data_IF_309218294109
#
_entry.id   IF_309218294109
#
_cell.length_a   1.000
_cell.length_b   1.000
_cell.length_c   1.000
_cell.angle_alpha   90.00
_cell.angle_beta   90.00
_cell.angle_gamma   90.00
#
_symmetry.space_group_name_H-M   'P 1'
#
loop_
_entity.id
_entity.type
_entity.pdbx_description
1 polymer ?
#
# COMPACT_ATOMS: atom_id res chain seq x y z
N UNK A 1 19.09 24.78 -15.65
CA UNK A 1 18.40 24.81 -16.77
C UNK A 1 16.97 26.10 -16.81
N UNK A 2 17.31 26.97 -17.35
CA UNK A 2 16.41 27.98 -16.60
C UNK A 2 15.17 27.33 -17.51
N UNK A 3 13.96 26.87 -16.69
CA UNK A 3 12.79 26.31 -17.63
C UNK A 3 12.01 27.62 -17.20
N UNK A 4 11.53 27.61 -18.68
CA UNK A 4 10.30 28.83 -18.99
C UNK A 4 9.06 28.19 -17.59
N UNK A 5 8.55 29.49 -16.92
CA UNK A 5 8.14 29.16 -15.73
C UNK A 5 6.00 28.93 -16.14
N UNK A 6 5.88 27.67 -16.46
CA UNK A 6 5.01 27.01 -16.84
C UNK A 6 4.35 26.18 -15.87
N UNK A 7 3.16 26.83 -15.31
CA UNK A 7 2.18 25.98 -14.57
C UNK A 7 2.33 24.71 -14.27
N UNK A 8 1.98 24.12 -13.15
CA UNK A 8 1.63 22.46 -12.70
C UNK A 8 0.88 21.84 -13.54
N UNK A 9 -0.45 22.50 -13.69
CA UNK A 9 -1.36 22.16 -14.56
C UNK A 9 -1.38 22.15 -16.29
N UNK A 10 -0.27 23.17 -16.65
CA UNK A 10 0.01 23.02 -17.91
C UNK A 10 1.25 22.45 -18.34
N UNK A 11 2.47 21.91 -17.51
CA UNK A 11 3.26 20.70 -17.42
C UNK A 11 2.47 19.15 -17.68
N UNK A 12 1.72 18.69 -16.53
CA UNK A 12 0.86 17.70 -16.77
C UNK A 12 0.27 17.72 -17.61
N UNK A 13 -0.76 18.67 -18.20
CA UNK A 13 -1.50 18.54 -19.63
C UNK A 13 -0.28 18.12 -20.83
N UNK A 14 1.29 19.17 -21.04
CA UNK A 14 1.95 18.46 -21.54
C UNK A 14 2.53 17.69 -21.55
N UNK A 15 2.82 16.76 -20.46
CA UNK A 15 3.18 15.22 -20.17
C UNK A 15 2.32 14.45 -20.56
N UNK A 16 0.63 14.63 -20.40
CA UNK A 16 -0.09 13.67 -20.69
C UNK A 16 -0.36 13.85 -22.26
N UNK A 17 0.13 14.64 -23.42
CA UNK A 17 0.37 14.91 -24.86
C UNK A 17 1.42 13.98 -25.24
N UNK A 18 2.35 14.35 -24.66
CA UNK A 18 3.71 13.85 -25.01
C UNK A 18 4.06 12.65 -25.28
N UNK A 19 3.46 11.97 -24.04
CA UNK A 19 3.82 10.25 -23.94
C UNK A 19 3.05 9.72 -23.65
N UNK A 20 3.41 8.60 -24.15
CA UNK A 20 2.26 7.12 -24.24
C UNK A 20 3.09 6.09 -22.90
N UNK A 21 1.59 6.01 -22.38
CA UNK A 21 1.56 4.56 -21.48
C UNK A 21 1.99 3.28 -22.10
N UNK A 22 2.95 2.73 -21.36
CA UNK A 22 3.43 1.36 -21.59
C UNK A 22 2.91 0.32 -20.89
N UNK A 23 2.53 -1.07 -21.28
CA UNK A 23 2.64 -2.53 -20.25
C UNK A 23 3.85 -3.06 -20.43
N UNK A 24 4.63 -3.60 -19.45
CA UNK A 24 5.57 -4.62 -19.82
C UNK A 24 5.93 -5.57 -18.65
N UNK A 25 5.65 -6.78 -19.42
CA UNK A 25 5.27 -7.80 -18.11
C UNK A 25 6.81 -8.67 -17.73
N UNK A 26 7.52 -8.70 -16.58
CA UNK A 26 8.69 -9.06 -16.60
C UNK A 26 8.61 -10.43 -15.94
N UNK A 27 9.63 -11.22 -16.44
CA UNK A 27 9.64 -12.46 -16.43
C UNK A 27 8.96 -13.16 -15.03
N UNK A 28 8.75 -13.98 -15.03
CA UNK A 28 8.07 -14.74 -13.75
C UNK A 28 9.40 -15.68 -13.13
N UNK A 29 9.19 -15.63 -11.61
CA UNK A 29 9.67 -16.37 -11.01
C UNK A 29 8.84 -17.19 -10.10
N UNK A 30 9.32 -18.50 -9.63
CA UNK A 30 9.16 -19.32 -8.70
C UNK A 30 9.59 -19.79 -7.64
N UNK A 31 8.84 -19.73 -6.45
CA UNK A 31 9.02 -19.72 -5.05
C UNK A 31 8.68 -21.51 -4.78
N UNK A 32 9.72 -22.13 -4.50
CA UNK A 32 8.95 -23.43 -3.74
C UNK A 32 9.30 -23.80 -2.44
N UNK A 33 10.03 -22.79 -1.69
CA UNK A 33 10.72 -22.75 -0.79
C UNK A 33 10.18 -21.82 0.60
N UNK A 34 9.91 -21.97 1.96
CA UNK A 34 9.59 -21.05 3.12
C UNK A 34 10.96 -19.92 2.68
N UNK A 35 10.48 -18.78 3.43
CA UNK A 35 11.19 -18.09 3.82
C UNK A 35 11.97 -17.43 2.52
N UNK A 36 11.74 -18.03 1.00
CA UNK A 36 12.67 -17.70 0.16
C UNK A 36 12.33 -16.03 -0.39
N UNK A 37 13.15 -15.60 -1.02
CA UNK A 37 13.01 -14.29 -1.44
C UNK A 37 13.25 -14.34 -3.05
N UNK A 38 12.41 -13.55 -4.12
CA UNK A 38 12.65 -13.41 -5.44
C UNK A 38 13.14 -11.67 -5.54
N UNK A 39 13.46 -11.52 -6.49
CA UNK A 39 14.09 -10.44 -6.67
C UNK A 39 13.70 -9.95 -8.52
N UNK A 40 13.42 -8.87 -9.16
CA UNK A 40 12.97 -8.45 -10.05
C UNK A 40 13.69 -7.36 -10.58
N UNK A 41 14.91 -6.98 -10.90
CA UNK A 41 15.51 -5.68 -12.14
C UNK A 41 14.61 -5.66 -12.62
N UNK A 42 14.33 -3.86 -12.74
CA UNK A 42 13.41 -2.92 -13.55
C UNK A 42 14.51 -2.65 -14.63
N UNK A 43 13.53 -2.76 -16.19
CA UNK A 43 14.32 -2.59 -17.20
C UNK A 43 15.11 -1.08 -17.03
N UNK A 44 16.17 -0.65 -17.64
CA UNK A 44 16.26 0.59 -17.82
C UNK A 44 15.63 1.84 -18.50
N UNK A 45 14.42 1.74 -18.76
CA UNK A 45 13.44 2.55 -19.51
C UNK A 45 12.58 2.99 -19.15
N UNK A 46 12.33 4.45 -19.58
CA UNK A 46 11.34 5.28 -19.31
C UNK A 46 10.79 5.82 -17.69
N UNK A 47 9.59 6.27 -17.57
CA UNK A 47 9.21 6.42 -16.01
C UNK A 47 8.41 5.44 -15.69
N UNK A 48 8.61 5.13 -14.48
CA UNK A 48 7.93 3.79 -13.88
C UNK A 48 6.57 4.65 -12.99
N UNK A 49 5.18 4.74 -13.64
CA UNK A 49 3.98 4.96 -12.71
C UNK A 49 3.44 4.00 -11.31
N UNK A 50 3.62 2.76 -12.14
CA UNK A 50 3.25 1.50 -10.96
C UNK A 50 3.75 -0.09 -10.90
N UNK A 51 3.58 -0.74 -10.60
CA UNK A 51 3.76 -2.15 -10.59
C UNK A 51 2.56 -2.94 -10.17
N UNK A 52 1.78 -4.05 -11.20
CA UNK A 52 0.73 -5.01 -11.05
C UNK A 52 2.04 -6.19 -10.20
N UNK A 53 1.63 -7.13 -9.27
CA UNK A 53 2.23 -8.04 -8.80
C UNK A 53 0.93 -8.88 -8.77
N UNK A 54 1.16 -10.37 -10.01
CA UNK A 54 0.18 -11.23 -9.80
C UNK A 54 1.43 -12.77 -8.75
N UNK A 55 0.25 -12.84 -8.18
CA UNK A 55 0.79 -14.16 -6.87
C UNK A 55 0.00 -15.46 -7.34
N UNK A 56 0.45 -16.53 -8.08
CA UNK A 56 -0.33 -17.76 -8.13
C UNK A 56 0.26 -18.94 -7.59
N UNK A 57 -0.56 -19.34 -6.32
CA UNK A 57 -0.14 -19.91 -5.50
C UNK A 57 -0.63 -21.29 -5.95
N UNK A 58 0.45 -22.45 -5.27
CA UNK A 58 -0.44 -23.45 -5.26
C UNK A 58 -0.49 -24.31 -3.89
N UNK A 59 -1.13 -25.21 -3.51
CA UNK A 59 -1.11 -25.46 -1.51
C UNK A 59 -1.27 -27.21 -1.95
N UNK A 60 -0.76 -27.95 -1.19
CA UNK A 60 -1.84 -29.48 -1.03
C UNK A 60 -2.99 -29.01 0.18
N UNK A 61 -3.02 -30.08 0.35
CA UNK A 61 -4.87 -30.65 1.04
C UNK A 61 -3.89 -30.13 2.49
N UNK A 62 -3.08 -30.67 3.15
CA UNK A 62 -2.70 -30.42 4.15
C UNK A 62 -2.45 -28.91 4.74
N UNK A 63 -1.85 -27.96 3.60
CA UNK A 63 -1.41 -26.68 3.63
C UNK A 63 -2.92 -26.07 3.28
N UNK A 64 -3.84 -26.40 3.05
CA UNK A 64 -5.33 -25.43 3.36
C UNK A 64 -5.50 -25.54 4.43
N UNK A 65 -5.59 -27.15 5.39
CA UNK A 65 -5.83 -27.04 6.61
C UNK A 65 -5.09 -26.05 7.84
N UNK A 66 -3.83 -25.68 7.59
CA UNK A 66 -3.04 -24.82 8.28
C UNK A 66 -3.45 -23.92 7.87
N UNK A 67 -3.65 -23.23 6.58
CA UNK A 67 -4.25 -21.88 6.70
C UNK A 67 -6.14 -21.75 7.02
N UNK A 68 -6.79 -22.48 7.69
CA UNK A 68 -7.88 -22.57 8.49
C UNK A 68 -8.90 -22.39 7.15
N UNK A 69 -8.63 -23.07 6.09
CA UNK A 69 -9.77 -23.62 4.88
C UNK A 69 -10.41 -24.56 5.42
N UNK A 70 -11.73 -24.62 5.27
CA UNK A 70 -12.21 -25.79 5.95
C UNK A 70 -12.79 -26.22 4.61
N UNK A 71 -13.15 -27.67 4.43
CA UNK A 71 -14.01 -28.08 3.76
C UNK A 71 -15.37 -27.72 2.65
N UNK A 72 -15.57 -27.20 3.77
CA UNK A 72 -17.06 -26.18 3.43
C UNK A 72 -16.69 -24.90 2.90
N UNK A 73 -15.65 -24.43 2.78
CA UNK A 73 -15.01 -23.17 1.93
C UNK A 73 -15.06 -21.64 1.74
N UNK A 74 -15.63 -21.88 3.87
CA UNK A 74 -15.05 -21.23 4.41
C UNK A 74 -13.44 -20.73 4.76
N UNK A 75 -13.34 -19.44 4.58
CA UNK A 75 -11.59 -18.92 4.93
C UNK A 75 -12.41 -18.38 6.35
N UNK A 76 -11.37 -18.52 7.50
CA UNK A 76 -11.74 -17.91 8.61
C UNK A 76 -11.04 -16.61 8.73
N UNK A 77 -10.15 -16.37 7.98
CA UNK A 77 -9.35 -14.90 7.96
C UNK A 77 -9.47 -14.72 5.83
N UNK A 78 -10.22 -13.57 5.74
CA UNK A 78 -9.90 -12.78 4.41
C UNK A 78 -8.99 -12.86 4.11
N UNK A 79 -7.47 -12.03 4.95
CA UNK A 79 -6.21 -11.64 4.13
C UNK A 79 -5.20 -12.62 4.59
N UNK A 80 -5.50 -14.29 4.51
CA UNK A 80 -4.54 -15.32 4.80
C UNK A 80 -3.30 -15.37 4.10
N UNK A 81 -4.39 -15.71 2.44
CA UNK A 81 -3.08 -15.74 1.71
C UNK A 81 -2.22 -13.63 1.10
N UNK A 82 -2.40 -13.08 1.85
CA UNK A 82 -1.63 -11.71 1.44
C UNK A 82 -0.90 -11.87 3.17
N UNK A 83 -0.86 -12.79 4.00
CA UNK A 83 0.34 -12.59 5.23
C UNK A 83 1.35 -13.47 4.54
N UNK A 84 0.79 -14.33 3.97
CA UNK A 84 2.07 -15.28 3.18
C UNK A 84 3.32 -14.85 2.41
N UNK A 85 2.92 -13.37 2.15
CA UNK A 85 3.61 -12.75 1.92
C UNK A 85 4.71 -11.69 2.82
N UNK A 86 5.50 -11.90 3.39
CA UNK A 86 6.24 -11.09 4.62
C UNK A 86 6.62 -9.63 4.34
N UNK A 87 7.13 -9.67 3.13
CA UNK A 87 7.70 -8.31 2.61
C UNK A 87 7.76 -8.20 1.60
N UNK A 88 7.14 -6.71 0.81
CA UNK A 88 7.30 -6.33 -0.24
C UNK A 88 8.34 -4.92 -0.49
N UNK A 89 9.57 -5.04 -1.33
CA UNK A 89 10.19 -4.18 -0.99
C UNK A 89 10.48 -3.13 -2.77
N UNK A 90 10.00 -2.05 -2.89
CA UNK A 90 10.66 -1.26 -4.12
C UNK A 90 12.18 -0.46 -3.37
N UNK A 91 12.86 -1.18 -4.07
CA UNK A 91 14.50 -0.09 -3.48
C UNK A 91 15.18 0.82 -4.81
N UNK A 92 15.75 1.22 -3.89
CA UNK A 92 16.53 2.14 -5.23
C UNK A 92 18.09 1.99 -4.96
N UNK A 93 19.20 2.19 -5.64
CA UNK A 93 20.33 1.64 -5.02
C UNK A 93 21.32 2.92 -4.76
N UNK A 94 20.24 4.19 -4.44
CA UNK A 94 20.80 5.51 -4.08
C UNK A 94 20.23 5.24 -2.30
N UNK A 95 19.34 4.48 -2.07
CA UNK A 95 19.13 4.30 -0.60
C UNK A 95 17.62 4.47 -0.70
N UNK A 96 16.81 5.03 -1.55
CA UNK A 96 15.57 4.97 -1.40
C UNK A 96 15.06 4.03 -1.48
N UNK A 97 13.47 3.89 -1.07
CA UNK A 97 12.44 2.69 -0.66
C UNK A 97 11.34 3.00 -0.62
N UNK A 98 10.79 3.38 -1.91
CA UNK A 98 9.33 3.96 -2.33
C UNK A 98 8.58 3.28 -1.54
N UNK A 99 8.82 1.45 -1.70
CA UNK A 99 7.91 0.30 -0.68
C UNK A 99 8.78 -0.29 0.13
N UNK A 100 7.92 -0.50 1.06
CA UNK A 100 8.27 -1.14 1.92
C UNK A 100 7.48 -1.56 2.76
N UNK A 101 6.67 -2.40 2.60
CA UNK A 101 5.43 -2.99 3.00
C UNK A 101 5.39 -4.76 3.02
N UNK A 102 4.48 -5.12 3.93
CA UNK A 102 3.77 -6.30 4.20
C UNK A 102 2.53 -6.92 3.21
N UNK A 103 2.49 -7.75 2.38
CA UNK A 103 1.51 -8.46 1.75
C UNK A 103 0.05 -8.02 1.94
N UNK A 104 -0.03 -8.07 3.20
CA UNK A 104 -1.09 -8.03 4.16
C UNK A 104 -1.56 -6.44 3.88
N UNK A 105 -0.96 -5.83 4.45
CA UNK A 105 -0.53 -4.46 4.27
C UNK A 105 -0.66 -3.64 3.07
N UNK A 106 -0.32 -3.96 2.22
CA UNK A 106 -0.73 -3.71 0.80
C UNK A 106 -2.27 -4.12 0.17
N UNK A 107 -2.24 -5.39 0.26
CA UNK A 107 -3.86 -5.78 0.26
C UNK A 107 -4.60 -5.05 1.00
N UNK A 108 -4.29 -4.17 2.01
CA UNK A 108 -5.40 -3.07 3.04
C UNK A 108 -5.47 -1.84 2.13
N UNK A 109 -4.38 -1.06 1.72
CA UNK A 109 -4.48 0.07 1.01
C UNK A 109 -5.15 -0.18 -0.26
N UNK A 110 -4.78 -1.09 -1.14
CA UNK A 110 -5.16 -1.34 -2.42
C UNK A 110 -6.52 -1.98 -2.10
N UNK A 111 -7.59 -1.94 -1.25
CA UNK A 111 -8.60 -2.23 -0.80
C UNK A 111 -9.08 -0.05 -0.53
N UNK A 112 -8.24 0.76 -0.28
CA UNK A 112 -8.65 2.02 -0.18
C UNK A 112 -9.07 2.96 -1.50
N UNK A 113 -9.53 2.01 -2.39
CA UNK A 113 -9.36 2.58 -3.58
C UNK A 113 -11.02 2.61 -4.75
N UNK A 114 -11.04 3.26 -5.26
CA UNK A 114 -12.89 3.17 -5.97
C UNK A 114 -12.89 1.86 -6.68
N UNK A 115 -13.83 1.30 -6.48
CA UNK A 115 -14.35 -0.30 -6.79
C UNK A 115 -13.09 -1.21 -5.95
N UNK A 116 -12.95 -0.68 -5.02
CA UNK A 116 -12.40 -1.59 -3.78
C UNK A 116 -13.10 -3.68 -3.88
N UNK A 117 -13.89 -3.71 -3.84
CA UNK A 117 -14.66 -4.53 -4.60
C UNK A 117 -13.80 -6.06 -5.30
N UNK A 118 -12.79 -5.24 -6.07
CA UNK A 118 -11.86 -6.10 -7.02
C UNK A 118 -10.71 -6.89 -5.79
N UNK A 119 -10.58 -6.49 -4.59
CA UNK A 119 -9.81 -7.10 -3.86
C UNK A 119 -10.47 -7.93 -2.29
N UNK A 120 -11.52 -7.48 -2.63
CA UNK A 120 -12.56 -7.82 -1.12
C UNK A 120 -13.14 -8.92 -1.18
N UNK A 121 -13.37 -9.69 -2.02
CA UNK A 121 -13.96 -11.25 -2.37
C UNK A 121 -13.59 -12.71 -2.42
N UNK A 122 -13.41 -13.14 -1.76
CA UNK A 122 -13.62 -14.53 -1.85
C UNK A 122 -14.21 -15.44 -3.48
N UNK A 123 -15.17 -14.24 -3.58
CA UNK A 123 -16.60 -14.63 -4.68
C UNK A 123 -16.27 -13.77 -5.61
N UNK A 124 -15.60 -12.89 -5.88
CA UNK A 124 -15.09 -12.19 -7.62
C UNK A 124 -13.80 -12.22 -7.97
N UNK A 125 -14.09 -12.18 -9.29
CA UNK A 125 -13.10 -13.20 -10.40
C UNK A 125 -11.83 -12.46 -10.66
N UNK A 126 -11.38 -12.26 -9.21
CA UNK A 126 -10.16 -12.05 -9.39
C UNK A 126 -9.12 -12.34 -8.23
N UNK A 127 -9.88 -12.69 -7.34
CA UNK A 127 -9.20 -13.66 -6.20
C UNK A 127 -9.39 -14.65 -6.85
N UNK A 128 -9.05 -15.35 -7.11
CA UNK A 128 -9.40 -17.21 -7.57
C UNK A 128 -9.05 -17.84 -6.21
N UNK A 129 -9.96 -18.50 -5.87
CA UNK A 129 -9.83 -19.62 -5.27
C UNK A 129 -10.13 -20.79 -5.47
N UNK A 130 -9.30 -21.94 -6.07
CA UNK A 130 -10.34 -23.17 -6.48
C UNK A 130 -9.78 -24.50 -5.63
N UNK A 131 -10.77 -24.81 -4.45
CA UNK A 131 -10.57 -25.40 -3.26
C UNK A 131 -10.43 -26.77 -3.61
N UNK A 132 -10.78 -27.36 -5.09
CA UNK A 132 -10.83 -28.54 -5.37
C UNK A 132 -9.54 -28.69 -5.77
N UNK A 133 -8.83 -27.71 -6.08
CA UNK A 133 -6.99 -27.85 -6.53
C UNK A 133 -5.98 -27.31 -5.47
N UNK A 134 -6.29 -26.74 -4.77
CA UNK A 134 -5.78 -25.91 -3.91
C UNK A 134 -4.58 -24.64 -4.26
N UNK A 135 -5.37 -24.21 -5.24
CA UNK A 135 -5.28 -23.17 -5.81
C UNK A 135 -5.32 -21.40 -5.54
N UNK A 136 -4.87 -20.56 -5.29
CA UNK A 136 -5.04 -18.79 -5.03
C UNK A 136 -4.05 -18.13 -6.13
N UNK A 137 -5.23 -17.17 -7.16
CA UNK A 137 -4.53 -16.05 -7.04
C UNK A 137 -4.68 -14.90 -7.36
N UNK A 138 -4.25 -14.03 -7.03
CA UNK A 138 -5.12 -12.42 -6.89
C UNK A 138 -3.76 -11.45 -7.41
N UNK A 139 -3.71 -10.16 -7.28
CA UNK A 139 -2.81 -8.81 -7.80
C UNK A 139 -2.75 -8.17 -7.06
N UNK A 140 -1.93 -7.25 -6.17
CA UNK A 140 -1.01 -6.51 -5.62
C UNK A 140 -0.74 -5.09 -6.63
N UNK A 141 -1.23 -3.93 -6.17
CA UNK A 141 -0.80 -3.31 -6.89
C UNK A 141 0.25 -2.53 -6.20
N UNK A 142 1.19 -1.73 -6.81
CA UNK A 142 2.52 -0.68 -6.42
C UNK A 142 2.14 0.34 -7.42
N UNK A 143 1.15 1.45 -6.51
CA UNK A 143 1.42 3.16 -7.16
C UNK A 143 2.47 3.75 -6.58
N UNK A 144 3.36 4.45 -7.64
CA UNK A 144 3.91 5.48 -7.11
C UNK A 144 3.63 6.49 -7.38
N UNK A 145 3.07 6.60 -8.53
CA UNK A 145 1.70 7.85 -8.13
C UNK A 145 1.10 8.23 -7.56
N UNK A 146 0.59 9.49 -6.88
CA UNK A 146 -0.78 10.01 -6.70
C UNK A 146 -1.96 9.28 -6.95
N UNK A 147 -2.04 9.33 -8.05
CA UNK A 147 -3.17 8.66 -9.10
C UNK A 147 -2.47 8.56 -10.08
N UNK A 148 -3.64 7.91 -11.16
CA UNK A 148 -3.56 7.82 -12.58
C UNK A 148 -3.73 9.38 -13.29
N UNK A 149 -4.33 10.14 -13.11
CA UNK A 149 -4.48 11.81 -13.73
C UNK A 149 -2.64 12.49 -13.19
N UNK A 150 -2.24 12.14 -12.45
CA UNK A 150 -1.02 13.17 -11.79
C UNK A 150 0.36 12.55 -11.55
N UNK A 151 1.08 13.46 -12.39
CA UNK A 151 2.48 12.36 -12.43
C UNK A 151 3.61 12.74 -11.34
N UNK A 152 2.94 13.16 -10.44
CA UNK A 152 3.70 13.45 -9.13
C UNK A 152 3.89 12.24 -8.42
N UNK A 153 5.30 11.88 -8.17
CA UNK A 153 6.00 10.30 -7.74
C UNK A 153 6.53 9.62 -8.92
N UNK A 154 6.54 9.88 -9.97
CA UNK A 154 7.02 9.06 -10.62
C UNK A 154 8.04 8.93 -10.86
N UNK A 155 8.86 7.47 -11.19
CA UNK A 155 10.37 7.26 -10.86
C UNK A 155 11.22 6.71 -12.59
N UNK A 156 11.91 7.96 -12.34
CA UNK A 156 12.96 7.60 -13.80
C UNK A 156 13.65 6.40 -13.77
N UNK A 157 13.76 5.08 -14.83
CA UNK A 157 13.89 4.38 -14.96
C UNK A 157 15.57 4.34 -15.73
N UNK A 158 15.24 5.25 -16.83
CA UNK A 158 16.73 5.49 -17.98
C UNK A 158 17.70 6.09 -17.19
N UNK A 159 17.53 6.49 -15.86
CA UNK A 159 19.19 6.93 -15.62
C UNK A 159 19.88 5.69 -15.22
N UNK A 160 21.60 5.87 -16.01
CA UNK A 160 22.39 4.76 -16.04
C UNK A 160 22.73 4.27 -14.43
N UNK A 161 22.57 5.72 -13.66
CA UNK A 161 22.95 5.70 -12.10
C UNK A 161 21.92 5.45 -11.19
N UNK A 162 20.78 4.75 -11.92
CA UNK A 162 19.76 4.40 -11.11
C UNK A 162 19.14 2.92 -11.00
N UNK A 163 19.56 1.68 -10.03
CA UNK A 163 18.83 0.54 -10.22
C UNK A 163 17.56 0.55 -9.63
N UNK A 164 16.50 -0.24 -10.16
CA UNK A 164 15.31 -0.13 -9.26
C UNK A 164 15.03 -1.65 -9.30
N UNK A 165 15.06 -2.15 -7.73
CA UNK A 165 14.50 -3.44 -7.79
C UNK A 165 13.16 -3.84 -6.65
N UNK A 166 12.74 -4.64 -7.66
CA UNK A 166 11.67 -5.32 -6.55
C UNK A 166 11.72 -6.25 -6.34
N UNK A 167 12.09 -6.66 -4.39
CA UNK A 167 12.01 -7.30 -4.23
C UNK A 167 10.73 -8.13 -3.05
N UNK A 168 10.52 -9.46 -3.26
CA UNK A 168 9.24 -9.85 -2.39
C UNK A 168 10.04 -11.35 -1.80
N UNK A 169 9.76 -10.69 -0.50
CA UNK A 169 10.07 -11.89 0.82
C UNK A 169 8.81 -12.52 1.27
N UNK A 170 8.83 -14.02 1.21
CA UNK A 170 7.88 -15.10 1.76
C UNK A 170 8.11 -15.24 3.32
N UNK A 171 7.01 -15.83 4.06
CA UNK A 171 6.83 -16.18 5.15
C UNK A 171 7.51 -17.68 5.75
N UNK A 172 7.97 -17.63 6.55
CA UNK A 172 8.39 -19.20 7.15
C UNK A 172 7.03 -19.42 7.74
N UNK A 173 6.98 -21.09 7.81
CA UNK A 173 5.99 -22.27 7.99
C UNK A 173 4.91 -21.42 7.73
N UNK A 174 4.69 -21.83 6.67
CA UNK A 174 3.74 -21.59 5.22
C UNK A 174 2.71 -23.07 4.95
N UNK A 175 3.43 -24.31 5.07
CA UNK A 175 3.51 -25.25 5.32
C UNK A 175 3.98 -26.91 5.83
N UNK A 176 3.36 -27.64 5.62
CA UNK A 176 3.83 -29.37 5.29
C UNK A 176 4.51 -29.33 4.84
N UNK A 177 5.49 -30.02 4.69
CA UNK A 177 7.15 -30.39 3.74
C UNK A 177 6.46 -30.69 2.32
N UNK A 178 6.95 -29.77 1.66
CA UNK A 178 7.02 -30.13 0.04
C UNK A 178 5.42 -29.67 -0.84
N UNK A 179 4.48 -29.32 0.08
CA UNK A 179 3.11 -28.57 -0.89
C UNK A 179 3.47 -27.12 -1.22
N UNK A 180 4.08 -26.50 -1.08
CA UNK A 180 3.97 -25.22 -1.48
C UNK A 180 4.67 -24.68 -2.81
N UNK A 181 4.04 -23.98 -3.57
CA UNK A 181 4.44 -23.41 -5.00
C UNK A 181 4.07 -22.12 -4.87
N UNK A 182 4.59 -20.69 -5.29
CA UNK A 182 4.26 -19.61 -5.66
C UNK A 182 4.64 -18.85 -6.73
N UNK A 183 4.35 -18.58 -8.30
CA UNK A 183 4.78 -17.89 -8.89
C UNK A 183 4.46 -16.66 -9.10
N UNK A 184 5.24 -15.51 -8.97
CA UNK A 184 5.06 -14.51 -8.86
C UNK A 184 5.90 -13.68 -9.95
N UNK A 185 4.56 -12.64 -10.69
CA UNK A 185 4.52 -12.13 -12.16
C UNK A 185 4.29 -10.78 -12.02
N UNK A 186 5.25 -9.71 -11.86
CA UNK A 186 5.27 -8.30 -11.94
C UNK A 186 4.98 -7.90 -13.39
N UNK A 187 3.91 -6.57 -13.71
CA UNK A 187 4.02 -5.90 -14.69
C UNK A 187 4.11 -4.78 -14.54
N UNK A 188 5.13 -3.83 -14.94
CA UNK A 188 5.57 -2.38 -14.67
C UNK A 188 4.56 -1.47 -15.89
N UNK A 189 3.85 -0.59 -14.92
CA UNK A 189 3.40 0.23 -15.92
C UNK A 189 4.26 1.87 -16.25
N UNK A 190 4.55 2.12 -17.27
CA UNK A 190 5.35 3.19 -17.64
C UNK A 190 4.95 4.11 -18.72
N UNK A 191 5.69 5.95 -18.64
CA UNK A 191 5.30 6.58 -19.56
C UNK A 191 6.74 6.93 -20.02
N UNK A 192 6.52 6.85 -21.81
CA UNK A 192 7.66 7.28 -22.75
C UNK A 192 8.23 8.66 -21.78
N UNK A 193 9.38 9.04 -22.17
CA UNK A 193 9.67 9.93 -21.80
C UNK A 193 9.54 11.38 -22.72
N UNK A 194 8.95 12.42 -22.10
CA UNK A 194 8.79 13.09 -23.33
C UNK A 194 9.67 13.90 -24.14
N UNK A 195 9.46 14.47 -25.45
CA UNK A 195 10.37 14.76 -26.01
C UNK A 195 11.58 16.15 -26.05
N UNK A 196 10.49 17.02 -25.19
CA UNK A 196 10.42 18.36 -25.02
C UNK A 196 10.93 18.56 -23.50
N UNK A 197 11.62 19.30 -22.80
CA UNK A 197 11.80 19.54 -21.25
C UNK A 197 10.74 20.03 -20.31
N UNK A 198 9.96 20.92 -21.53
CA UNK A 198 8.69 21.45 -20.40
C UNK A 198 7.12 20.84 -20.36
N UNK A 199 7.39 19.16 -21.06
CA UNK A 199 6.41 18.03 -20.56
C UNK A 199 7.11 17.07 -19.47
N UNK A 200 8.02 17.57 -19.37
CA UNK A 200 9.28 16.38 -18.35
C UNK A 200 8.70 17.36 -16.99
N UNK A 201 7.86 15.35 -16.27
CA UNK A 201 7.43 15.90 -14.97
C UNK A 201 8.18 16.03 -14.06
N UNK A 202 7.63 16.78 -12.90
CA UNK A 202 8.69 17.05 -11.37
C UNK A 202 8.73 15.27 -10.75
N UNK A 203 10.06 15.14 -10.88
CA UNK A 203 10.98 13.83 -10.29
C UNK A 203 11.46 14.10 -8.78
N UNK A 204 11.50 15.32 -8.55
CA UNK A 204 11.79 15.42 -6.93
C UNK A 204 11.03 14.82 -6.15
N UNK A 205 9.89 14.81 -6.32
CA UNK A 205 8.79 14.28 -5.22
C UNK A 205 8.73 12.59 -5.29
N UNK A 206 8.50 11.92 -4.34
CA UNK A 206 8.43 10.61 -4.30
C UNK A 206 7.31 9.97 -3.47
N UNK A 207 6.44 9.08 -3.88
CA UNK A 207 5.69 8.39 -2.98
C UNK A 207 6.26 8.04 -2.08
N UNK A 208 6.08 7.50 -0.78
CA UNK A 208 6.67 6.46 -0.06
C UNK A 208 5.60 5.83 0.71
N UNK A 209 5.35 4.60 0.76
CA UNK A 209 4.52 3.39 1.52
C UNK A 209 5.01 2.26 2.45
N UNK A 210 4.85 2.72 3.39
CA UNK A 210 5.36 1.92 4.47
C UNK A 210 4.68 1.40 5.76
N UNK A 211 4.56 0.55 6.33
CA UNK A 211 3.83 -0.10 7.36
C UNK A 211 4.49 -0.22 8.60
N UNK A 212 4.59 -0.11 9.87
CA UNK A 212 5.04 -0.88 10.96
C UNK A 212 3.93 -0.97 12.23
N UNK A 213 4.31 -2.08 13.43
CA UNK A 213 3.68 -2.34 13.80
C UNK A 213 3.80 -2.49 15.61
N UNK A 214 3.12 -1.71 16.17
CA UNK A 214 3.22 -1.30 17.67
C UNK A 214 2.50 -2.18 18.56
N UNK A 215 2.79 -3.19 19.65
CA UNK A 215 2.19 -3.45 20.78
C UNK A 215 1.43 -2.63 21.63
N UNK A 216 -0.15 -2.85 21.78
CA UNK A 216 -0.58 -1.67 22.55
C UNK A 216 -0.74 -2.80 23.84
N UNK A 217 -0.39 -2.68 24.73
CA UNK A 217 -0.62 -3.59 26.48
C UNK A 217 -1.35 -2.58 26.97
N UNK A 218 -2.20 -3.29 27.61
CA UNK A 218 -3.38 -2.86 28.50
C UNK A 218 -4.13 -2.19 28.09
N UNK A 219 -5.36 -2.19 28.52
CA UNK A 219 -6.38 -1.18 28.33
C UNK A 219 -5.98 0.27 28.70
N UNK A 220 -6.30 1.29 27.84
CA UNK A 220 -6.18 2.93 28.37
C UNK A 220 -5.85 3.67 26.91
N UNK A 221 -5.45 4.80 27.61
CA UNK A 221 -4.47 6.22 26.12
C UNK A 221 -4.11 5.54 25.52
N UNK A 222 -2.93 5.41 24.45
CA UNK A 222 -2.21 5.47 23.37
C UNK A 222 -2.07 6.17 23.09
N UNK A 223 -1.01 6.36 22.77
CA UNK A 223 -0.08 8.04 21.83
C UNK A 223 1.19 7.11 20.99
N UNK A 224 0.84 7.26 19.99
CA UNK A 224 1.60 6.91 18.46
C UNK A 224 2.44 8.03 17.85
N UNK A 225 3.54 7.79 18.21
CA UNK A 225 4.14 9.16 17.33
C UNK A 225 4.84 8.79 15.82
N UNK A 226 3.81 9.52 15.13
CA UNK A 226 4.28 9.69 13.64
C UNK A 226 6.02 10.28 12.89
N UNK A 227 5.82 9.73 12.02
CA UNK A 227 6.99 10.36 11.09
C UNK A 227 6.99 11.45 10.63
N UNK A 228 7.78 12.98 10.83
CA UNK A 228 7.68 14.29 11.10
C UNK A 228 8.77 14.47 9.53
N UNK A 229 8.51 15.82 8.85
CA UNK A 229 9.44 15.71 8.22
C UNK A 229 8.98 15.70 6.56
N UNK A 230 8.14 15.01 6.16
CA UNK A 230 7.32 14.08 5.22
C UNK A 230 5.86 15.27 4.81
N UNK A 231 5.23 14.82 3.81
CA UNK A 231 3.46 15.18 3.58
C UNK A 231 3.15 14.04 3.73
N UNK A 232 1.52 13.80 4.35
CA UNK A 232 0.80 12.33 5.25
C UNK A 232 -0.37 12.46 3.60
N UNK A 233 -0.62 11.51 3.27
CA UNK A 233 -1.62 11.84 2.22
C UNK A 233 -2.59 10.72 2.95
N UNK A 234 -2.05 9.40 3.40
CA UNK A 234 -2.84 8.79 3.61
C UNK A 234 -2.59 8.12 5.31
N UNK A 235 -2.89 7.85 6.15
CA UNK A 235 -2.81 6.85 7.87
C UNK A 235 -3.94 6.23 8.09
N UNK A 236 -3.44 4.74 7.30
CA UNK A 236 -4.15 3.63 7.92
C UNK A 236 -4.07 2.91 9.39
N UNK A 237 -4.84 2.97 10.70
CA UNK A 237 -4.55 2.32 11.41
C UNK A 237 -5.40 1.02 11.30
N UNK A 238 -4.44 -0.43 11.53
CA UNK A 238 -5.31 -1.80 11.42
C UNK A 238 -5.23 -1.67 13.20
N UNK A 239 -6.23 -2.16 13.63
CA UNK A 239 -6.00 -3.09 15.14
C UNK A 239 -5.91 -4.49 15.10
N UNK A 240 -5.51 -5.95 15.01
CA UNK A 240 -5.38 -6.99 15.33
C UNK A 240 -5.39 -7.56 17.23
N UNK A 241 -6.07 -8.35 17.02
CA UNK A 241 -5.84 -9.12 18.44
C UNK A 241 -4.43 -10.14 18.53
N UNK A 242 -4.13 -10.83 19.45
CA UNK A 242 -2.96 -11.62 19.52
C UNK A 242 -2.65 -12.46 18.39
N UNK A 243 -4.06 -13.31 17.80
CA UNK A 243 -4.29 -14.51 16.92
C UNK A 243 -4.14 -13.07 15.63
N UNK A 244 -3.57 -12.12 15.20
CA UNK A 244 -3.38 -11.23 14.58
C UNK A 244 -4.33 -11.30 13.13
N UNK A 245 -5.90 -11.56 13.83
CA UNK A 245 -7.51 -11.27 13.32
C UNK A 245 -7.66 -9.69 13.59
N UNK A 246 -8.47 -9.18 12.72
CA UNK A 246 -8.92 -8.17 13.31
C UNK A 246 -9.87 -7.62 14.04
N UNK A 247 -9.52 -6.41 14.91
CA UNK A 247 -10.54 -6.42 15.91
C UNK A 247 -10.69 -4.91 15.85
N UNK A 248 -11.83 -4.64 17.17
CA UNK A 248 -12.44 -3.31 17.21
C UNK A 248 -12.14 -2.77 18.82
N UNK A 249 -10.62 -2.55 18.94
CA UNK A 249 -10.47 -2.40 20.70
C UNK A 249 -10.63 -0.91 20.95
N UNK A 250 -10.93 0.10 19.36
CA UNK A 250 -10.47 1.29 20.35
C UNK A 250 -12.21 1.53 20.85
N UNK A 251 -11.99 2.92 21.58
CA UNK A 251 -12.96 3.86 21.83
C UNK A 251 -13.44 5.27 22.21
N UNK A 252 -14.01 5.47 21.54
CA UNK A 252 -14.20 7.10 21.59
C UNK A 252 -13.66 7.80 20.47
N UNK A 253 -12.90 8.92 20.12
CA UNK A 253 -12.45 9.51 18.93
C UNK A 253 -10.79 8.81 18.78
N UNK A 254 -10.49 9.07 17.44
CA UNK A 254 -8.65 8.68 17.31
C UNK A 254 -8.44 10.38 17.14
N UNK A 255 -7.38 10.63 17.35
CA UNK A 255 -6.94 11.91 17.10
C UNK A 255 -5.49 12.06 16.61
N UNK A 256 -5.44 13.17 16.03
CA UNK A 256 -4.25 13.69 15.30
C UNK A 256 -3.79 14.65 15.33
N UNK A 257 -2.92 14.96 16.53
CA UNK A 257 -2.20 15.78 17.69
C UNK A 257 -0.74 16.69 16.68
N UNK A 258 -0.63 17.69 16.54
CA UNK A 258 0.26 18.61 15.97
C UNK A 258 1.23 19.32 17.40
N UNK A 259 2.33 19.18 17.54
CA UNK A 259 2.77 19.74 18.55
C UNK A 259 2.45 19.83 19.82
N UNK A 260 2.00 19.05 20.23
CA UNK A 260 1.56 18.42 21.55
C UNK A 260 0.17 19.53 22.21
N UNK A 261 0.08 20.27 21.48
CA UNK A 261 -1.19 21.50 21.87
C UNK A 261 -1.88 21.56 21.14
N UNK A 262 -2.08 21.14 19.65
CA UNK A 262 -3.30 21.38 19.13
C UNK A 262 -3.75 20.15 18.05
N UNK A 263 -5.11 19.91 18.58
CA UNK A 263 -5.44 18.40 17.62
C UNK A 263 -6.40 19.18 16.60
N UNK A 264 -6.22 19.47 15.74
CA UNK A 264 -6.65 19.92 14.35
C UNK A 264 -7.91 18.68 14.30
N UNK A 265 -7.76 17.39 13.92
CA UNK A 265 -8.70 15.82 13.91
C UNK A 265 -8.92 15.14 15.10
N UNK A 266 -9.89 15.37 15.84
CA UNK A 266 -10.92 14.54 16.47
C UNK A 266 -12.11 13.64 16.26
N UNK A 267 -11.79 12.49 15.89
CA UNK A 267 -13.08 12.13 14.79
C UNK A 267 -13.16 10.69 15.83
N UNK A 268 -14.67 10.60 16.28
CA UNK A 268 -15.04 9.18 16.48
C UNK A 268 -14.88 7.89 16.13
N UNK A 269 -14.58 6.59 16.41
CA UNK A 269 -14.54 5.50 15.90
C UNK A 269 -15.18 5.37 14.50
N UNK A 270 -16.68 5.16 15.28
CA UNK A 270 -17.61 5.07 14.42
C UNK A 270 -17.86 5.76 13.07
N UNK A 271 -17.92 7.19 13.13
CA UNK A 271 -17.99 8.30 12.43
C UNK A 271 -17.31 8.17 11.33
N UNK A 272 -15.72 7.76 11.44
CA UNK A 272 -14.63 7.28 10.67
C UNK A 272 -15.07 6.23 10.04
N UNK A 273 -15.64 4.99 10.50
CA UNK A 273 -16.06 4.13 10.07
C UNK A 273 -17.07 4.28 8.68
N UNK A 274 -17.97 5.09 9.37
CA UNK A 274 -18.90 5.29 8.67
C UNK A 274 -18.38 6.61 7.10
N UNK A 275 -17.56 7.29 7.44
CA UNK A 275 -16.86 8.03 6.48
C UNK A 275 -15.88 7.32 5.33
N UNK A 276 -15.25 6.04 6.10
CA UNK A 276 -14.76 5.53 5.19
C UNK A 276 -15.43 4.18 4.12
N UNK A 277 -16.70 3.94 4.58
CA UNK A 277 -17.72 3.29 4.14
C UNK A 277 -18.48 3.93 2.74
N UNK A 278 -19.00 5.34 3.22
CA UNK A 278 -18.99 6.16 1.73
C UNK A 278 -18.21 6.30 1.24
N UNK A 279 -16.87 7.10 1.25
CA UNK A 279 -15.83 7.25 0.42
C UNK A 279 -15.17 6.06 -0.53
N UNK A 280 -14.98 4.45 0.10
CA UNK A 280 -14.71 3.42 -0.36
C UNK A 280 -15.71 2.38 -0.98
N UNK A 281 -16.77 2.87 -1.03
CA UNK A 281 -18.30 2.00 -1.32
C UNK A 281 -18.17 0.68 -0.76
N UNK A 282 -17.76 0.23 0.02
CA UNK A 282 -17.29 -1.31 0.65
C UNK A 282 -17.32 -0.99 2.06
N UNK A 283 -17.45 -2.07 3.17
CA UNK A 283 -16.88 -2.45 4.37
C UNK A 283 -15.71 -2.87 4.24
N UNK A 284 -15.04 -1.92 5.08
CA UNK A 284 -13.25 -2.44 5.37
C UNK A 284 -13.23 -3.55 6.41
N UNK A 285 -12.21 -4.40 6.35
CA UNK A 285 -12.07 -5.23 7.25
C UNK A 285 -12.06 -4.78 8.48
N UNK A 286 -12.32 -5.28 9.46
CA UNK A 286 -12.68 -5.20 10.99
C UNK A 286 -11.69 -4.98 11.98
N UNK A 287 -11.65 -4.18 12.03
CA UNK A 287 -10.25 -2.62 13.06
C UNK A 287 -9.55 -1.84 12.07
N UNK A 288 -9.83 -1.81 10.60
CA UNK A 288 -9.18 -1.12 9.57
C UNK A 288 -10.30 0.40 9.71
N UNK A 289 -9.01 1.44 9.84
CA UNK A 289 -9.66 2.43 10.29
C UNK A 289 -8.79 3.38 9.28
N UNK A 290 -9.09 4.73 8.56
CA UNK A 290 -8.15 5.09 7.32
C UNK A 290 -8.74 7.07 7.32
N UNK A 291 -7.57 7.60 7.52
CA UNK A 291 -7.35 8.93 7.43
C UNK A 291 -7.12 9.08 6.02
N UNK A 292 -7.70 8.90 4.93
CA UNK A 292 -7.91 9.60 3.48
C UNK A 292 -7.95 10.63 3.63
N UNK A 293 -6.51 11.96 3.64
CA UNK A 293 -6.72 13.67 3.39
C UNK A 293 -7.14 13.56 1.95
N UNK A 294 -7.15 12.45 0.80
CA UNK A 294 -7.40 12.93 -0.83
C UNK A 294 -8.41 12.44 -1.24
N UNK A 295 -9.38 12.21 -0.33
CA UNK A 295 -10.63 11.24 -0.48
C UNK A 295 -11.84 12.43 -0.28
N UNK A 296 -11.70 13.86 0.57
CA UNK A 296 -12.87 14.51 0.41
C UNK A 296 -13.70 15.09 -0.79
N UNK A 297 -13.00 15.61 -1.82
CA UNK A 297 -13.68 15.93 -3.27
C UNK A 297 -14.24 15.11 -3.85
N UNK A 298 -14.70 13.75 -3.56
CA UNK A 298 -15.54 13.02 -3.97
C UNK A 298 -15.42 11.48 -4.71
N UNK A 299 -13.95 11.49 -5.29
CA UNK A 299 -13.17 10.52 -5.61
C UNK A 299 -11.99 9.78 -4.71
N UNK A 300 -11.66 9.18 -3.81
CA UNK A 300 -10.59 8.57 -3.21
C UNK A 300 -9.88 8.39 -4.36
N UNK A 301 -8.22 9.49 -3.95
CA UNK A 301 -7.12 9.40 -4.39
C UNK A 301 -6.90 10.91 -5.21
N UNK A 302 -8.06 11.77 -5.18
CA UNK A 302 -7.84 12.91 -6.04
C UNK A 302 -7.91 13.68 -5.43
N UNK A 303 -7.77 14.03 -3.59
CA UNK A 303 -7.61 15.05 -3.48
C UNK A 303 -6.41 16.70 -4.26
N UNK A 304 -6.76 17.51 -3.22
CA UNK A 304 -5.81 18.50 -3.56
C UNK A 304 -4.62 19.13 -2.78
N UNK A 305 -3.85 19.41 -3.60
CA UNK A 305 -2.27 20.32 -2.29
C UNK A 305 -3.12 20.76 -0.96
N UNK A 306 -4.35 21.32 -1.31
CA UNK A 306 -4.87 21.66 0.46
C UNK A 306 -5.12 20.62 1.44
N UNK A 307 -5.56 19.32 1.10
CA UNK A 307 -5.86 18.37 1.68
C UNK A 307 -4.93 17.54 2.33
N UNK A 308 -3.36 17.18 2.15
CA UNK A 308 -2.56 16.84 2.65
C UNK A 308 -1.92 17.97 4.15
N UNK A 309 -1.45 16.27 4.91
CA UNK A 309 -1.01 17.33 6.35
C UNK A 309 0.76 17.22 6.00
N UNK A 310 1.05 18.59 5.89
CA UNK A 310 2.44 18.84 5.85
C UNK A 310 3.42 19.02 7.55
N UNK A 311 4.18 17.95 7.41
CA UNK A 311 5.06 18.05 8.97
C UNK A 311 5.93 18.27 9.20
N UNK A 312 6.55 19.05 7.79
CA UNK A 312 7.94 19.62 7.52
C UNK A 312 8.71 20.56 8.45
N UNK A 313 7.71 21.25 8.91
CA UNK A 313 7.62 22.27 9.91
C UNK A 313 7.34 22.00 11.59
N UNK A 314 6.70 20.57 11.62
CA UNK A 314 5.80 20.50 13.03
C UNK A 314 7.26 20.02 13.80
N UNK A 315 7.31 19.98 15.13
CA UNK A 315 8.24 19.06 15.84
C UNK A 315 7.92 17.90 16.35
N UNK A 316 6.35 17.63 16.76
CA UNK A 316 5.75 16.59 16.62
C UNK A 316 4.46 16.36 16.03
N UNK A 317 3.97 15.15 16.06
CA UNK A 317 3.13 14.69 15.08
C UNK A 317 2.65 13.19 15.73
N UNK A 318 1.48 13.21 16.04
CA UNK A 318 1.09 11.73 17.07
C UNK A 318 -0.23 11.33 16.88
N UNK A 319 -0.30 9.94 16.31
CA UNK A 319 -2.08 9.44 16.68
C UNK A 319 -2.55 9.41 18.05
N UNK A 320 -3.46 9.94 18.81
CA UNK A 320 -4.01 9.10 20.24
C UNK A 320 -5.41 8.50 20.17
N UNK A 321 -5.54 7.22 20.73
CA UNK A 321 -6.66 6.52 20.76
C UNK A 321 -6.87 6.01 22.24
N UNK A 322 -7.82 5.68 22.91
CA UNK A 322 -8.40 4.56 24.18
C UNK A 322 -8.14 3.31 23.44
N UNK A 323 -7.85 1.97 24.05
CA UNK A 323 -8.43 0.86 23.74
C UNK A 323 -8.79 0.16 25.27
N UNK A 324 -9.74 -0.80 24.49
CA UNK A 324 -10.35 -1.62 25.90
C UNK A 324 -9.91 -3.21 26.35
N UNK A 325 -8.73 -3.20 25.12
CA UNK A 325 -8.19 -4.69 25.24
C UNK A 325 -6.71 -4.59 24.95
N UNK A 326 -5.75 -5.60 25.31
CA UNK A 326 -4.72 -5.53 24.56
C UNK A 326 -4.56 -6.43 23.27
N UNK A 327 -4.19 -5.26 22.09
CA UNK A 327 -4.33 -5.35 20.70
C UNK A 327 -2.40 -4.97 20.43
N UNK A 328 -2.76 -5.44 18.64
CA UNK A 328 -1.24 -4.67 17.89
C UNK A 328 -2.29 -3.48 16.95
N UNK A 329 -1.63 -2.88 16.64
CA UNK A 329 -2.31 -1.61 16.24
C UNK A 329 -0.60 -1.53 14.42
N UNK A 330 -1.26 -2.32 13.31
CA UNK A 330 -0.52 -1.71 12.50
C UNK A 330 -1.16 -0.06 11.78
N UNK A 331 0.38 0.62 11.49
CA UNK A 331 0.39 1.89 11.18
C UNK A 331 0.58 1.50 9.82
N UNK A 332 -0.65 1.91 8.43
CA UNK A 332 0.30 2.30 7.39
C UNK A 332 -0.12 3.31 6.63
N UNK A 333 1.10 3.99 6.56
CA UNK A 333 0.98 5.06 5.74
C UNK A 333 1.69 5.59 4.25
N UNK A 334 1.31 6.73 4.12
CA UNK A 334 1.21 7.02 2.53
C UNK A 334 1.34 8.67 2.33
N UNK A 335 2.93 8.70 2.57
CA UNK A 335 4.02 9.97 2.08
C UNK A 335 4.13 10.30 1.36
N UNK A 336 4.48 11.34 1.11
CA UNK A 336 5.04 12.24 -0.01
C UNK A 336 6.95 12.83 0.65
N UNK A 337 7.88 12.40 -0.14
CA UNK A 337 8.98 12.86 -0.04
C UNK A 337 9.55 13.99 -0.90
N UNK A 338 10.51 15.11 -0.52
CA UNK A 338 11.32 15.84 -1.44
C UNK A 338 12.54 15.37 -1.44
N UNK A 339 13.02 15.04 -2.86
CA UNK A 339 14.33 14.82 -3.05
C UNK A 339 14.96 16.36 -2.80
N UNK A 340 15.83 16.43 -1.79
CA UNK A 340 16.90 17.84 -1.17
C UNK A 340 18.28 17.64 -2.37
#
# INVERSE_FOLDING_TARGET
>A
MSGTNISSAQRAQNFAQATRKNYHMLPSQTVTQEGATVQFNYPKARLLSKTLIKFDFKFNDADLDILGYTEDGLVKDELVFYKLIRRISLSMNNGWEPFTISGRDLALINMCRINSSVINSVNNNLVKIDNVNGEASFVLELENTLNQRDASGLIILQNEATQVTLTVDFATNIHSENGFSCKVTPMITTFTIPNYPEAFPDISVVKLTKSRTESLLNAGEHIVKMDIGTIYRKIALYFTDENGEGCEPVKGNVELIYNTADTPISIDIDTLKFMNISQFGTNLPKGLYIFDFSGYEGFSNYGGSRDFIDTSRLTEFWARFTTTENCKCTIIQENLSRLR
#
